data_IF_037146957153
#
_entry.id   IF_037146957153
#
_cell.length_a   1.000
_cell.length_b   1.000
_cell.length_c   1.000
_cell.angle_alpha   90.00
_cell.angle_beta   90.00
_cell.angle_gamma   90.00
#
_symmetry.space_group_name_H-M   'P 1'
#
loop_
_entity.id
_entity.type
_entity.pdbx_description
1 polymer ?
#
# COMPACT_ATOMS: atom_id res chain seq x y z
N UNK A 1 -38.24 94.26 -61.59
CA UNK A 1 -36.87 92.84 -61.04
C UNK A 1 -37.12 92.37 -59.96
N UNK A 2 -36.23 91.37 -60.37
CA UNK A 2 -36.28 90.22 -59.78
C UNK A 2 -36.11 90.35 -57.96
N UNK A 3 -37.36 89.95 -57.20
CA UNK A 3 -36.70 90.11 -55.42
C UNK A 3 -37.59 91.57 -55.04
N UNK A 4 -38.92 91.92 -55.83
CA UNK A 4 -39.57 92.91 -55.53
C UNK A 4 -40.89 92.22 -56.26
N UNK A 5 -41.57 92.93 -55.27
CA UNK A 5 -43.03 92.80 -55.17
C UNK A 5 -43.96 94.13 -54.76
N UNK A 6 -45.56 93.57 -55.24
CA UNK A 6 -46.42 94.75 -54.85
C UNK A 6 -47.31 94.11 -54.29
N UNK A 7 -48.10 94.21 -53.21
CA UNK A 7 -49.33 93.79 -53.22
C UNK A 7 -50.60 94.50 -53.02
N UNK A 8 -50.23 95.63 -53.39
CA UNK A 8 -51.22 96.31 -53.51
C UNK A 8 -51.72 97.00 -55.08
N UNK A 9 -52.46 96.43 -55.94
CA UNK A 9 -53.14 96.91 -56.84
C UNK A 9 -53.01 98.74 -57.20
N UNK A 10 -52.70 99.46 -57.92
CA UNK A 10 -52.09 100.70 -58.83
C UNK A 10 -51.26 101.20 -57.99
N UNK A 11 -50.29 100.15 -57.17
CA UNK A 11 -48.36 100.73 -56.07
C UNK A 11 -48.04 101.18 -57.54
N UNK A 12 -47.07 102.68 -57.15
CA UNK A 12 -46.44 103.16 -57.70
C UNK A 12 -44.93 102.87 -57.83
N UNK A 13 -44.65 101.91 -56.41
CA UNK A 13 -43.46 101.40 -56.21
C UNK A 13 -43.55 99.63 -55.74
N UNK A 14 -42.14 99.46 -56.21
CA UNK A 14 -42.12 97.99 -55.64
C UNK A 14 -41.30 97.52 -54.75
N UNK A 15 -41.86 96.98 -53.70
CA UNK A 15 -40.97 96.76 -52.46
C UNK A 15 -40.25 95.42 -52.49
N UNK A 16 -38.95 95.85 -52.09
CA UNK A 16 -37.73 94.85 -51.90
C UNK A 16 -37.99 93.62 -50.76
N UNK A 17 -38.32 92.52 -51.16
CA UNK A 17 -38.19 91.39 -50.03
C UNK A 17 -37.06 91.46 -49.02
N UNK A 18 -37.56 91.46 -48.15
CA UNK A 18 -37.02 91.78 -46.65
C UNK A 18 -36.09 90.74 -46.68
N UNK A 19 -35.33 90.36 -45.83
CA UNK A 19 -34.15 89.29 -45.75
C UNK A 19 -35.22 88.69 -44.67
N UNK A 20 -34.68 87.42 -45.08
CA UNK A 20 -35.10 86.17 -44.17
C UNK A 20 -37.15 86.01 -44.60
N UNK A 21 -36.84 86.14 -45.81
CA UNK A 21 -38.42 85.94 -46.93
C UNK A 21 -38.07 85.52 -48.31
N UNK A 22 -39.07 85.31 -48.46
CA UNK A 22 -39.40 84.43 -50.13
C UNK A 22 -40.34 85.47 -50.66
N UNK A 23 -40.49 85.44 -51.98
CA UNK A 23 -42.15 85.34 -53.02
C UNK A 23 -42.52 84.64 -52.86
N UNK A 24 -44.16 84.53 -52.53
CA UNK A 24 -44.60 83.13 -53.06
C UNK A 24 -45.90 84.07 -54.00
N UNK A 25 -46.48 84.34 -55.41
CA UNK A 25 -47.41 84.83 -55.95
C UNK A 25 -46.96 86.29 -55.67
N UNK A 26 -47.48 86.94 -54.76
CA UNK A 26 -47.71 88.54 -54.77
C UNK A 26 -47.16 88.56 -52.78
N UNK A 27 -47.25 87.54 -52.13
CA UNK A 27 -46.76 87.95 -50.39
C UNK A 27 -45.81 87.46 -50.56
N UNK A 28 -44.72 88.25 -49.51
CA UNK A 28 -43.78 87.86 -48.25
C UNK A 28 -43.77 86.90 -47.56
N UNK A 29 -43.55 85.73 -47.55
CA UNK A 29 -43.55 84.55 -46.78
C UNK A 29 -42.08 84.67 -46.08
N UNK A 30 -42.35 84.15 -44.80
CA UNK A 30 -41.06 83.91 -43.95
C UNK A 30 -40.62 82.41 -44.42
N UNK A 31 -39.23 82.91 -44.73
CA UNK A 31 -37.71 81.04 -44.99
C UNK A 31 -38.60 80.07 -43.82
N UNK A 32 -39.15 78.80 -44.42
CA UNK A 32 -39.29 77.96 -43.19
C UNK A 32 -37.88 77.62 -42.88
N UNK A 33 -38.08 76.92 -41.94
CA UNK A 33 -37.45 75.94 -41.23
C UNK A 33 -36.46 75.07 -42.01
N UNK A 34 -35.21 74.65 -41.83
CA UNK A 34 -34.65 73.99 -43.27
C UNK A 34 -33.98 75.22 -44.36
N UNK A 35 -34.52 76.36 -44.32
CA UNK A 35 -34.07 76.88 -45.53
C UNK A 35 -33.69 78.51 -44.90
N UNK A 36 -32.75 78.89 -45.37
CA UNK A 36 -32.89 80.36 -45.34
C UNK A 36 -32.90 81.75 -46.77
N UNK A 37 -33.32 82.55 -46.56
CA UNK A 37 -33.51 83.68 -47.56
C UNK A 37 -32.64 85.11 -47.47
N UNK A 38 -32.19 85.49 -47.73
CA UNK A 38 -30.33 86.38 -48.21
C UNK A 38 -31.29 87.83 -48.52
N UNK A 39 -32.75 87.78 -48.54
CA UNK A 39 -33.14 88.99 -49.31
C UNK A 39 -33.09 89.13 -50.75
N UNK A 40 -34.82 89.58 -51.40
CA UNK A 40 -34.21 89.73 -52.95
C UNK A 40 -34.45 88.35 -53.03
N UNK A 41 -34.95 87.52 -52.63
CA UNK A 41 -34.85 86.03 -53.35
C UNK A 41 -36.08 85.36 -53.80
N UNK A 42 -36.18 84.98 -55.07
CA UNK A 42 -37.30 84.67 -54.85
C UNK A 42 -37.98 83.11 -54.71
N UNK A 43 -37.63 82.54 -54.37
CA UNK A 43 -37.41 81.34 -53.74
C UNK A 43 -36.34 80.81 -52.27
N UNK A 44 -36.73 79.98 -51.69
CA UNK A 44 -36.34 79.59 -50.61
C UNK A 44 -35.17 78.76 -50.66
N UNK A 45 -34.03 79.03 -50.57
CA UNK A 45 -32.64 78.01 -50.40
C UNK A 45 -32.55 77.15 -49.43
N UNK A 46 -32.77 75.98 -49.68
CA UNK A 46 -32.75 74.25 -48.60
C UNK A 46 -31.33 75.22 -47.83
N UNK A 47 -30.97 74.48 -46.93
CA UNK A 47 -29.51 74.26 -46.77
C UNK A 47 -29.01 73.61 -46.86
N UNK A 48 -27.48 73.38 -47.18
CA UNK A 48 -26.57 72.26 -47.33
C UNK A 48 -26.67 71.60 -46.44
N UNK A 49 -25.80 70.26 -46.72
CA UNK A 49 -26.05 69.19 -45.84
C UNK A 49 -24.73 69.90 -44.74
N UNK A 50 -24.73 69.60 -43.33
CA UNK A 50 -23.98 69.81 -42.77
C UNK A 50 -23.96 71.34 -41.49
N UNK A 51 -25.22 72.06 -42.14
CA UNK A 51 -25.79 73.34 -41.40
C UNK A 51 -27.21 73.18 -41.49
N UNK A 52 -27.91 73.83 -40.63
CA UNK A 52 -28.90 73.92 -40.42
C UNK A 52 -29.97 75.32 -40.04
N UNK A 53 -30.81 75.28 -40.10
CA UNK A 53 -31.94 76.64 -40.03
C UNK A 53 -33.37 76.23 -39.34
N UNK A 54 -33.04 76.56 -37.65
CA UNK A 54 -34.09 76.19 -36.81
C UNK A 54 -35.39 77.13 -37.12
N UNK A 55 -35.02 78.26 -36.89
CA UNK A 55 -35.79 79.34 -36.81
C UNK A 55 -36.48 79.98 -38.39
N UNK A 56 -37.87 80.43 -38.57
CA UNK A 56 -38.68 80.84 -39.33
C UNK A 56 -38.26 81.76 -39.79
N UNK A 57 -37.38 82.79 -41.07
CA UNK A 57 -37.38 83.26 -41.15
C UNK A 57 -35.47 83.74 -41.23
N UNK A 58 -34.90 82.29 -40.83
CA UNK A 58 -33.45 82.47 -41.46
C UNK A 58 -32.90 82.87 -42.05
N UNK A 59 -31.95 83.66 -42.40
CA UNK A 59 -31.46 84.41 -43.39
C UNK A 59 -30.16 83.88 -43.74
N UNK A 60 -29.55 82.63 -43.14
CA UNK A 60 -28.48 82.25 -43.36
C UNK A 60 -28.82 80.68 -42.64
N UNK A 61 -28.09 79.76 -43.29
CA UNK A 61 -27.68 78.31 -42.31
C UNK A 61 -26.55 78.50 -41.39
N UNK A 62 -26.75 77.76 -40.30
CA UNK A 62 -25.53 77.77 -39.42
C UNK A 62 -25.04 76.52 -39.34
N UNK A 63 -23.86 76.59 -39.57
CA UNK A 63 -23.22 74.88 -39.53
C UNK A 63 -23.02 74.62 -38.62
N UNK A 64 -23.35 73.34 -38.51
CA UNK A 64 -23.19 72.20 -37.15
C UNK A 64 -22.01 72.41 -36.24
N UNK A 65 -21.94 72.60 -35.31
CA UNK A 65 -20.97 72.90 -34.37
C UNK A 65 -20.19 71.13 -34.27
N UNK A 66 -18.86 70.84 -33.61
CA UNK A 66 -18.94 69.52 -33.61
C UNK A 66 -19.49 68.66 -33.05
N UNK A 67 -19.57 67.54 -33.22
CA UNK A 67 -20.32 66.25 -32.41
C UNK A 67 -21.71 66.63 -32.90
N UNK A 68 -22.11 67.41 -33.96
CA UNK A 68 -23.62 67.12 -34.44
C UNK A 68 -23.29 67.57 -36.33
N UNK A 69 -24.20 66.94 -36.33
CA UNK A 69 -24.41 66.48 -38.22
C UNK A 69 -25.89 67.20 -38.38
N UNK A 70 -25.71 67.36 -39.45
CA UNK A 70 -27.14 67.94 -40.19
C UNK A 70 -27.63 66.63 -41.67
N UNK A 71 -27.84 65.77 -42.11
CA UNK A 71 -27.93 65.09 -43.25
C UNK A 71 -29.80 64.85 -43.68
N UNK A 72 -29.92 64.75 -44.95
CA UNK A 72 -30.94 64.05 -45.14
C UNK A 72 -31.83 64.75 -46.38
N UNK A 73 -32.94 64.99 -46.18
CA UNK A 73 -33.94 65.79 -47.51
C UNK A 73 -33.65 67.50 -46.63
N UNK A 74 -34.10 67.94 -47.52
CA UNK A 74 -34.17 69.05 -47.42
C UNK A 74 -35.30 69.86 -46.23
N UNK A 75 -36.55 68.93 -46.15
CA UNK A 75 -36.93 69.20 -45.34
C UNK A 75 -36.99 68.55 -43.66
N UNK A 76 -35.34 67.89 -43.35
CA UNK A 76 -35.15 67.64 -42.31
C UNK A 76 -33.40 68.31 -42.00
N UNK A 77 -33.34 69.19 -42.39
CA UNK A 77 -31.99 70.48 -41.98
C UNK A 77 -32.67 71.36 -41.01
N UNK A 78 -33.70 71.32 -40.37
CA UNK A 78 -33.96 72.53 -39.82
C UNK A 78 -33.24 72.23 -38.21
N UNK A 79 -32.81 71.30 -37.67
CA UNK A 79 -31.88 71.25 -36.48
C UNK A 79 -30.78 70.40 -36.95
N UNK A 80 -28.81 70.54 -36.38
CA UNK A 80 -28.66 70.18 -36.14
C UNK A 80 -28.72 68.72 -35.08
N UNK A 81 -28.21 67.57 -35.75
CA UNK A 81 -28.27 66.47 -34.50
C UNK A 81 -27.37 65.81 -33.65
N UNK A 82 -27.32 65.71 -32.63
CA UNK A 82 -26.35 64.73 -31.91
C UNK A 82 -25.99 63.61 -32.68
N UNK A 83 -24.58 63.42 -32.68
CA UNK A 83 -24.13 62.05 -33.14
C UNK A 83 -24.38 60.89 -32.17
N UNK A 84 -25.13 59.63 -32.37
CA UNK A 84 -25.12 58.77 -31.42
C UNK A 84 -24.19 58.30 -30.62
N UNK A 85 -23.93 57.68 -29.32
CA UNK A 85 -23.35 56.69 -29.14
C UNK A 85 -22.42 55.98 -30.15
N UNK A 86 -20.73 55.46 -30.20
CA UNK A 86 -20.38 55.18 -31.41
C UNK A 86 -20.14 55.53 -32.68
N UNK A 87 -20.84 57.43 -33.08
CA UNK A 87 -20.29 57.77 -33.37
C UNK A 87 -19.79 59.49 -33.52
N UNK A 88 -18.99 59.89 -34.27
CA UNK A 88 -18.59 61.21 -33.61
C UNK A 88 -18.62 62.22 -34.98
N UNK A 89 -18.48 63.23 -34.62
CA UNK A 89 -18.23 64.70 -35.60
C UNK A 89 -16.93 65.56 -35.13
N UNK A 90 -15.79 65.26 -35.81
CA UNK A 90 -14.75 65.81 -35.42
C UNK A 90 -14.95 67.65 -35.73
N UNK A 91 -15.41 67.73 -36.53
CA UNK A 91 -15.28 69.19 -37.87
C UNK A 91 -16.45 69.63 -37.67
N UNK A 92 -16.30 70.90 -37.68
CA UNK A 92 -18.12 71.40 -37.90
C UNK A 92 -18.37 71.57 -39.35
N UNK A 93 -19.63 71.67 -39.92
CA UNK A 93 -20.00 71.87 -41.21
C UNK A 93 -20.46 69.95 -41.62
N UNK A 94 -20.44 68.84 -40.73
CA UNK A 94 -20.57 67.85 -41.44
C UNK A 94 -21.48 67.23 -41.59
N UNK A 95 -22.02 66.21 -42.02
CA UNK A 95 -23.53 65.80 -42.70
C UNK A 95 -23.83 64.36 -42.54
N UNK A 96 -22.60 63.72 -41.31
CA UNK A 96 -22.80 62.49 -41.21
C UNK A 96 -22.13 62.61 -40.02
N UNK A 97 -22.08 61.92 -39.25
CA UNK A 97 -21.30 60.75 -38.08
C UNK A 97 -20.66 59.82 -38.73
N UNK A 98 -19.61 60.27 -38.32
CA UNK A 98 -17.84 58.67 -38.51
C UNK A 98 -18.18 58.09 -37.58
N UNK A 99 -18.36 56.55 -37.58
CA UNK A 99 -18.09 55.46 -36.87
C UNK A 99 -16.48 55.52 -36.77
N UNK A 100 -16.60 55.41 -34.80
CA UNK A 100 -15.57 55.07 -34.49
C UNK A 100 -14.63 54.07 -34.89
N UNK A 101 -13.27 54.27 -35.13
CA UNK A 101 -12.45 53.00 -35.44
C UNK A 101 -12.63 51.80 -34.89
N UNK A 102 -12.14 50.96 -34.71
CA UNK A 102 -11.78 49.58 -34.12
C UNK A 102 -10.83 49.70 -32.81
N UNK A 103 -11.50 49.84 -31.69
CA UNK A 103 -10.08 49.75 -30.74
C UNK A 103 -10.89 51.11 -29.68
N UNK A 104 -11.76 51.66 -30.35
CA UNK A 104 -12.17 52.90 -29.78
C UNK A 104 -13.65 53.12 -29.74
N UNK A 105 -14.11 54.27 -28.86
CA UNK A 105 -15.31 54.23 -28.91
C UNK A 105 -15.76 55.54 -28.16
N UNK A 106 -17.00 55.73 -28.47
CA UNK A 106 -17.32 57.13 -27.39
C UNK A 106 -17.63 56.89 -26.27
N UNK A 107 -17.52 58.07 -25.25
CA UNK A 107 -18.04 57.51 -23.62
C UNK A 107 -19.29 56.98 -23.44
N UNK A 108 -19.54 55.74 -22.86
CA UNK A 108 -20.98 55.33 -22.55
C UNK A 108 -21.77 56.38 -22.46
N UNK A 109 -22.65 56.13 -23.18
CA UNK A 109 -23.98 57.22 -22.83
C UNK A 109 -24.00 58.47 -23.13
N UNK A 110 -22.67 59.61 -24.02
CA UNK A 110 -22.71 60.24 -24.52
C UNK A 110 -22.73 59.95 -26.00
N UNK A 111 -24.15 61.12 -26.81
CA UNK A 111 -23.97 61.95 -27.72
C UNK A 111 -23.32 63.27 -27.91
N UNK A 112 -23.57 63.26 -29.37
CA UNK A 112 -22.76 64.20 -29.61
C UNK A 112 -21.06 64.49 -29.41
N UNK A 113 -20.20 63.61 -29.64
CA UNK A 113 -18.73 63.06 -29.47
C UNK A 113 -18.29 63.88 -30.58
N UNK A 114 -17.04 64.56 -30.61
CA UNK A 114 -16.23 65.07 -31.16
C UNK A 114 -14.91 64.25 -31.62
N UNK A 115 -14.54 63.10 -30.72
CA UNK A 115 -13.81 62.28 -30.85
C UNK A 115 -14.35 60.73 -30.08
N UNK A 116 -13.05 59.94 -30.76
CA UNK A 116 -13.64 58.76 -30.01
C UNK A 116 -12.27 58.44 -29.33
N UNK A 117 -12.22 57.74 -27.93
CA UNK A 117 -11.55 57.29 -26.90
C UNK A 117 -10.95 55.97 -27.19
N UNK A 118 -9.72 55.62 -27.23
CA UNK A 118 -9.37 54.41 -26.75
C UNK A 118 -9.81 53.39 -25.73
N UNK A 119 -10.08 52.05 -25.70
CA UNK A 119 -11.30 51.30 -25.16
C UNK A 119 -10.08 51.49 -23.96
N UNK A 120 -10.96 51.44 -22.72
CA UNK A 120 -10.14 50.95 -22.09
C UNK A 120 -9.58 49.51 -21.53
N UNK A 121 -8.20 48.98 -20.93
CA UNK A 121 -7.60 48.07 -20.50
C UNK A 121 -9.29 46.97 -20.24
N UNK A 122 -8.74 45.49 -20.58
CA UNK A 122 -10.01 44.32 -20.53
C UNK A 122 -10.91 44.51 -21.75
N UNK A 123 -11.17 45.58 -22.50
CA UNK A 123 -12.05 45.86 -23.26
C UNK A 123 -11.28 46.08 -25.06
N UNK A 124 -11.84 45.55 -26.27
CA UNK A 124 -11.29 45.37 -27.50
C UNK A 124 -13.01 45.60 -28.81
N UNK A 125 -12.44 45.80 -29.70
CA UNK A 125 -12.90 45.70 -31.09
C UNK A 125 -14.25 46.79 -30.99
N UNK A 126 -14.66 46.95 -31.87
CA UNK A 126 -15.96 47.59 -32.32
C UNK A 126 -16.78 47.98 -31.16
N UNK A 127 -16.80 49.07 -30.68
CA UNK A 127 -17.35 50.05 -29.50
C UNK A 127 -16.85 49.43 -28.33
N UNK A 128 -15.19 48.52 -28.37
CA UNK A 128 -14.88 48.29 -26.51
C UNK A 128 -15.81 47.33 -26.47
N UNK A 129 -15.91 46.06 -26.78
CA UNK A 129 -16.95 45.48 -25.77
C UNK A 129 -15.47 44.51 -24.87
N UNK A 130 -16.62 44.24 -23.90
CA UNK A 130 -15.88 43.86 -22.35
C UNK A 130 -14.95 42.09 -23.08
N UNK A 131 -13.16 41.84 -22.82
CA UNK A 131 -13.20 40.65 -23.09
C UNK A 131 -13.74 39.79 -22.14
N UNK A 132 -14.04 38.27 -23.36
CA UNK A 132 -14.79 37.37 -21.91
C UNK A 132 -13.48 36.47 -20.98
N UNK A 133 -14.29 35.84 -20.10
CA UNK A 133 -13.50 34.87 -19.40
C UNK A 133 -12.22 34.13 -20.55
N UNK A 134 -11.32 33.57 -19.65
CA UNK A 134 -10.30 33.39 -20.61
C UNK A 134 -9.36 34.45 -21.25
N UNK A 135 -9.87 35.31 -21.48
CA UNK A 135 -9.33 36.69 -22.72
C UNK A 135 -8.59 37.54 -21.96
N UNK A 136 -7.64 38.30 -22.19
CA UNK A 136 -7.59 39.98 -21.55
C UNK A 136 -7.40 41.13 -22.52
N UNK A 137 -6.60 42.20 -22.21
CA UNK A 137 -6.40 43.29 -22.86
C UNK A 137 -5.71 43.74 -22.17
N UNK A 138 -3.98 44.30 -22.02
CA UNK A 138 -3.30 45.18 -21.67
C UNK A 138 -3.54 46.50 -22.17
N UNK A 139 -3.51 47.69 -21.38
CA UNK A 139 -3.44 48.95 -22.25
C UNK A 139 -2.53 49.41 -22.98
N UNK A 140 -1.74 48.52 -22.95
CA UNK A 140 0.02 48.51 -24.15
C UNK A 140 -0.87 48.07 -25.18
N UNK A 141 -1.28 46.73 -25.26
CA UNK A 141 -1.91 45.85 -26.09
C UNK A 141 -2.89 46.29 -27.67
N UNK A 142 -2.73 45.95 -29.05
CA UNK A 142 -3.78 46.18 -29.59
C UNK A 142 -4.94 46.00 -28.59
N UNK A 143 -5.38 47.49 -29.57
CA UNK A 143 -7.25 47.57 -29.35
C UNK A 143 -7.95 46.99 -29.94
N UNK A 144 -7.90 46.49 -30.99
CA UNK A 144 -8.28 46.02 -32.16
C UNK A 144 -9.14 44.59 -31.62
N UNK A 145 -8.79 43.52 -30.96
CA UNK A 145 -9.09 42.44 -30.15
C UNK A 145 -8.87 42.25 -28.95
N UNK A 146 -9.39 41.06 -28.13
CA UNK A 146 -9.01 40.73 -26.65
C UNK A 146 -7.79 39.65 -27.18
N UNK A 147 -6.78 39.62 -26.37
CA UNK A 147 -5.87 38.25 -26.26
C UNK A 147 -6.21 36.95 -25.42
N UNK A 148 -6.21 35.81 -26.32
CA UNK A 148 -5.90 35.03 -25.48
C UNK A 148 -5.49 34.79 -24.27
N UNK A 149 -5.78 33.87 -23.14
CA UNK A 149 -4.77 33.86 -22.21
C UNK A 149 -3.73 32.23 -22.28
N UNK A 150 -2.77 32.38 -22.46
CA UNK A 150 -1.76 30.87 -22.91
C UNK A 150 -2.42 29.89 -22.06
N UNK A 151 -2.21 28.89 -22.25
CA UNK A 151 -1.12 27.46 -21.46
C UNK A 151 -0.42 27.59 -20.01
N UNK A 152 -0.87 27.55 -19.20
CA UNK A 152 -0.28 27.95 -17.89
C UNK A 152 -0.84 29.07 -17.35
N UNK A 153 -1.69 29.86 -17.82
CA UNK A 153 -2.30 30.94 -17.74
C UNK A 153 -3.98 30.48 -17.63
N UNK A 154 -4.79 31.21 -17.32
CA UNK A 154 -6.16 31.76 -16.67
C UNK A 154 -6.59 32.97 -16.62
N UNK A 155 -8.09 33.21 -17.51
CA UNK A 155 -8.91 34.24 -16.41
C UNK A 155 -10.56 33.74 -16.06
N UNK A 156 -10.55 33.93 -14.91
CA UNK A 156 -11.91 33.63 -14.70
C UNK A 156 -13.18 35.06 -14.44
N UNK A 157 -12.18 35.83 -14.52
CA UNK A 157 -13.36 37.33 -14.59
C UNK A 157 -13.23 38.08 -16.36
N UNK A 158 -14.36 38.43 -16.82
CA UNK A 158 -14.31 39.59 -17.90
C UNK A 158 -14.03 40.43 -17.33
N UNK A 159 -13.27 41.59 -18.58
CA UNK A 159 -12.74 42.65 -18.60
C UNK A 159 -11.39 42.90 -18.35
N UNK A 160 -10.75 41.95 -17.54
CA UNK A 160 -9.53 42.08 -17.29
C UNK A 160 -8.42 42.11 -18.02
N UNK A 161 -7.03 43.08 -17.28
CA UNK A 161 -6.19 43.48 -18.52
C UNK A 161 -5.05 42.67 -18.32
N UNK A 162 -5.22 40.89 -17.69
CA UNK A 162 -3.98 40.67 -17.32
C UNK A 162 -4.81 39.11 -17.04
N UNK A 163 -4.29 38.01 -17.72
CA UNK A 163 -4.26 36.78 -17.17
C UNK A 163 -3.83 36.68 -16.01
N UNK A 164 -4.01 35.53 -14.90
CA UNK A 164 -3.77 34.62 -13.50
C UNK A 164 -2.84 33.62 -14.01
N UNK A 165 -1.89 33.83 -13.56
CA UNK A 165 -0.95 32.28 -14.09
C UNK A 165 -1.50 30.86 -12.97
N UNK A 166 -1.89 30.11 -12.90
CA UNK A 166 -2.10 28.62 -12.56
C UNK A 166 -1.35 28.62 -10.98
N UNK A 167 -1.83 28.52 -10.27
CA UNK A 167 -0.99 28.14 -9.05
C UNK A 167 -0.33 26.82 -8.82
N UNK A 168 0.77 26.85 -7.96
CA UNK A 168 1.48 25.15 -7.57
C UNK A 168 0.08 24.57 -6.85
N UNK A 169 0.45 23.01 -7.84
CA UNK A 169 -0.59 22.08 -7.28
C UNK A 169 -1.45 21.96 -8.66
N UNK A 170 -1.35 23.06 -9.68
CA UNK A 170 -2.35 23.50 -10.86
C UNK A 170 -1.79 23.30 -11.99
N UNK A 171 -3.08 23.11 -13.40
CA UNK A 171 -2.05 23.31 -14.38
C UNK A 171 -3.07 23.84 -15.21
N UNK A 172 -2.67 24.77 -16.51
CA UNK A 172 -3.82 24.80 -17.76
C UNK A 172 -3.33 24.37 -19.23
N UNK A 173 -3.08 23.43 -19.88
CA UNK A 173 -2.69 22.76 -21.07
C UNK A 173 -3.18 23.58 -22.49
N UNK A 174 -4.53 24.30 -22.09
CA UNK A 174 -5.09 24.47 -23.55
C UNK A 174 -5.03 26.59 -23.40
N UNK A 175 -5.10 26.78 -24.22
CA UNK A 175 -5.47 28.36 -24.31
C UNK A 175 -6.91 28.93 -23.80
N UNK A 176 -7.22 30.05 -23.44
CA UNK A 176 -8.31 30.76 -23.43
C UNK A 176 -9.49 30.08 -21.93
N UNK A 177 -8.88 29.54 -21.64
CA UNK A 177 -9.25 28.40 -20.00
C UNK A 177 -9.83 30.03 -18.89
N UNK A 178 -11.08 29.68 -18.66
CA UNK A 178 -11.58 30.31 -17.27
C UNK A 178 -11.02 29.71 -16.14
N UNK A 179 -10.18 28.44 -16.08
CA UNK A 179 -9.78 28.22 -14.43
C UNK A 179 -8.16 27.17 -15.02
N UNK A 180 -7.79 26.83 -14.06
CA UNK A 180 -6.52 25.68 -13.46
C UNK A 180 -7.49 24.61 -13.35
N UNK A 181 -6.77 23.48 -14.03
CA UNK A 181 -7.43 22.14 -13.56
C UNK A 181 -5.97 21.89 -12.50
N UNK A 182 -7.03 21.04 -11.32
CA UNK A 182 -5.50 20.60 -10.18
C UNK A 182 -4.38 19.54 -10.89
N UNK A 183 -3.72 18.85 -10.29
CA UNK A 183 -2.47 17.44 -10.78
C UNK A 183 -3.42 16.57 -10.24
N UNK A 184 -3.75 14.90 -11.14
CA UNK A 184 -4.59 14.17 -10.41
C UNK A 184 -3.30 13.21 -9.73
N UNK A 185 -3.51 12.71 -9.43
CA UNK A 185 -3.00 11.97 -8.04
C UNK A 185 -1.63 11.12 -9.08
N UNK A 186 -0.70 10.76 -8.11
CA UNK A 186 0.69 10.52 -8.53
C UNK A 186 0.93 12.04 -9.03
N UNK A 187 0.58 13.43 -9.78
CA UNK A 187 1.40 13.80 -10.54
C UNK A 187 1.44 15.49 -9.30
N UNK A 188 2.37 16.31 -9.60
CA UNK A 188 2.31 17.47 -8.76
C UNK A 188 2.87 18.87 -9.87
N UNK A 189 2.91 19.49 -9.02
CA UNK A 189 3.30 20.65 -9.62
C UNK A 189 3.57 21.86 -8.74
N UNK A 190 5.24 22.19 -8.76
CA UNK A 190 5.70 22.66 -7.51
C UNK A 190 5.68 24.48 -7.91
N UNK A 191 5.24 24.87 -8.85
CA UNK A 191 5.97 26.02 -9.89
C UNK A 191 4.47 26.20 -10.19
N UNK A 192 4.54 27.85 -10.45
CA UNK A 192 2.79 28.25 -11.17
C UNK A 192 3.48 28.43 -12.50
N UNK A 193 1.87 28.90 -13.99
CA UNK A 193 2.07 28.65 -14.92
C UNK A 193 2.64 27.59 -15.38
N UNK A 194 2.22 26.04 -14.69
CA UNK A 194 2.25 25.20 -15.29
C UNK A 194 1.14 25.03 -16.81
N UNK A 195 2.02 24.22 -18.14
CA UNK A 195 0.98 23.82 -18.78
C UNK A 195 0.83 21.86 -18.41
N UNK A 196 1.28 21.12 -17.83
CA UNK A 196 1.51 20.11 -17.61
C UNK A 196 1.82 19.50 -15.84
N UNK A 197 1.39 19.23 -15.08
CA UNK A 197 2.23 18.51 -13.87
C UNK A 197 2.97 17.78 -14.21
N UNK A 198 4.07 17.56 -13.26
CA UNK A 198 5.36 16.09 -13.16
C UNK A 198 4.76 15.26 -12.60
N UNK A 199 4.80 14.01 -13.25
CA UNK A 199 5.31 12.90 -12.30
C UNK A 199 5.77 12.43 -10.81
N UNK A 200 5.32 12.05 -9.91
CA UNK A 200 6.54 11.63 -8.75
C UNK A 200 7.43 10.60 -9.32
N UNK A 201 8.49 10.81 -9.21
CA UNK A 201 9.60 9.77 -8.91
C UNK A 201 9.46 8.84 -8.19
N UNK A 202 10.27 7.71 -8.42
CA UNK A 202 10.22 6.13 -8.17
C UNK A 202 10.49 6.40 -6.42
N UNK A 203 9.55 5.81 -5.85
CA UNK A 203 9.31 5.83 -3.70
C UNK A 203 8.77 7.04 -3.65
N UNK A 204 8.35 7.59 -4.39
CA UNK A 204 7.42 9.46 -4.05
C UNK A 204 6.10 9.39 -4.33
N UNK A 205 4.92 9.39 -3.58
CA UNK A 205 3.42 9.78 -4.11
C UNK A 205 2.67 11.25 -3.78
N UNK A 206 2.01 11.38 -4.60
CA UNK A 206 1.41 12.44 -4.43
C UNK A 206 -0.07 12.10 -4.44
N UNK A 207 -0.87 11.64 -3.11
CA UNK A 207 -2.37 10.80 -3.05
C UNK A 207 -3.52 12.06 -3.37
N UNK A 208 -3.27 13.41 -3.07
CA UNK A 208 -4.19 14.40 -3.14
C UNK A 208 -4.38 15.24 -4.51
N UNK A 209 -5.40 15.29 -5.26
CA UNK A 209 -5.91 16.52 -6.10
C UNK A 209 -4.82 17.26 -5.79
N UNK A 210 -4.41 18.07 -6.56
CA UNK A 210 -3.86 19.45 -6.72
C UNK A 210 -2.28 19.40 -5.69
N UNK A 211 -1.93 18.28 -5.74
CA UNK A 211 -0.48 18.03 -4.91
C UNK A 211 0.51 19.12 -5.44
N UNK A 212 1.01 20.14 -4.64
CA UNK A 212 2.46 20.63 -5.06
C UNK A 212 3.70 20.02 -4.93
N UNK A 213 3.58 18.65 -4.27
CA UNK A 213 5.02 18.32 -4.07
C UNK A 213 4.59 16.18 -3.81
N UNK A 214 5.83 15.43 -4.43
CA UNK A 214 5.86 14.10 -3.68
C UNK A 214 6.31 13.78 -2.44
N UNK A 215 5.53 13.04 -1.67
CA UNK A 215 5.79 12.43 -0.76
C UNK A 215 6.96 11.52 -0.60
N UNK A 216 7.52 10.99 0.07
CA UNK A 216 8.52 9.71 0.34
C UNK A 216 7.06 8.19 0.62
N UNK A 217 7.18 7.44 -0.10
CA UNK A 217 6.67 5.97 0.32
C UNK A 217 7.05 5.81 1.58
N UNK A 218 5.88 5.40 2.64
CA UNK A 218 5.90 5.06 3.57
C UNK A 218 6.91 3.90 3.57
N UNK A 219 7.43 3.57 5.21
CA UNK A 219 8.14 2.42 5.76
C UNK A 219 7.93 1.28 5.04
N UNK A 220 8.17 0.30 4.47
CA UNK A 220 7.13 -0.76 4.51
C UNK A 220 6.67 -1.36 2.66
N UNK A 221 6.72 0.01 2.20
CA UNK A 221 5.92 0.34 0.83
C UNK A 221 7.01 0.51 -0.36
N UNK A 222 6.79 0.86 -1.52
CA UNK A 222 7.90 0.76 -2.33
C UNK A 222 7.22 1.16 -4.01
N UNK A 223 8.43 1.54 -4.94
CA UNK A 223 7.78 1.65 -6.22
C UNK A 223 6.98 3.00 -6.42
N UNK A 224 6.40 3.78 -7.86
CA UNK A 224 5.48 5.06 -7.94
C UNK A 224 4.18 4.71 -7.06
N UNK A 225 3.40 3.93 -6.65
CA UNK A 225 1.86 4.04 -6.18
C UNK A 225 2.23 3.28 -4.65
N UNK A 226 3.51 3.29 -4.31
CA UNK A 226 3.79 3.13 -2.70
C UNK A 226 3.24 1.84 -2.53
N UNK A 227 3.57 0.90 -3.12
CA UNK A 227 3.24 -0.81 -3.21
C UNK A 227 3.46 -1.26 -1.80
N UNK A 228 2.75 -2.14 -0.74
CA UNK A 228 3.23 -2.88 -0.13
C UNK A 228 4.28 -3.63 -0.19
N UNK A 229 5.58 -4.10 0.31
CA UNK A 229 6.35 -5.04 0.22
C UNK A 229 5.59 -6.57 0.63
N UNK A 230 5.73 -7.26 -0.36
CA UNK A 230 5.50 -8.68 -0.48
C UNK A 230 5.88 -9.41 0.61
N UNK A 231 5.10 -10.55 1.15
CA UNK A 231 5.87 -11.49 2.11
C UNK A 231 7.04 -11.68 1.71
N UNK A 232 8.16 -12.05 3.19
CA UNK A 232 9.48 -12.28 2.67
C UNK A 232 10.09 -11.26 2.42
N UNK A 233 9.53 -10.16 2.11
CA UNK A 233 10.57 -8.74 1.99
C UNK A 233 9.93 -7.55 3.03
N UNK A 234 10.94 -6.45 2.60
CA UNK A 234 10.66 -5.66 4.42
C UNK A 234 11.49 -4.45 3.49
N UNK A 235 10.98 -3.26 4.00
CA UNK A 235 11.75 -1.51 4.17
C UNK A 235 11.69 -0.64 4.98
N UNK A 236 12.62 -0.46 5.90
CA UNK A 236 12.59 0.47 6.38
C UNK A 236 12.51 1.70 6.18
N UNK A 237 12.42 2.79 6.95
CA UNK A 237 12.70 4.26 6.39
C UNK A 237 14.05 4.39 6.19
N UNK A 238 14.68 4.35 6.12
CA UNK A 238 16.21 4.29 5.77
C UNK A 238 16.40 4.46 4.70
N UNK A 239 15.71 3.20 3.78
CA UNK A 239 16.11 2.14 2.51
C UNK A 239 15.72 2.84 1.33
N UNK A 240 16.33 2.68 0.30
CA UNK A 240 15.75 3.07 -0.97
C UNK A 240 14.62 2.62 -1.35
N UNK A 241 13.34 4.30 -1.76
CA UNK A 241 12.08 3.50 -1.68
C UNK A 241 11.71 3.04 -3.04
N UNK A 242 12.72 2.58 -3.92
CA UNK A 242 11.99 2.26 -5.42
C UNK A 242 12.02 0.49 -5.24
N UNK A 243 12.55 0.01 -3.73
CA UNK A 243 12.58 -2.03 -4.01
C UNK A 243 12.31 -2.03 -2.76
N UNK A 244 11.68 -3.08 -2.33
CA UNK A 244 11.97 -3.82 -1.25
C UNK A 244 12.97 -4.70 -0.89
N UNK A 245 13.20 -4.98 -0.14
CA UNK A 245 14.90 -6.14 0.66
C UNK A 245 14.18 -7.28 0.64
N UNK A 246 14.77 -8.68 0.27
CA UNK A 246 14.41 -9.37 0.80
C UNK A 246 14.75 -10.03 2.18
N UNK A 247 14.47 -10.71 3.02
CA UNK A 247 14.70 -11.09 3.88
C UNK A 247 15.56 -12.06 4.39
N UNK A 248 16.59 -12.14 4.85
CA UNK A 248 18.12 -12.58 4.78
C UNK A 248 17.79 -14.17 5.50
N UNK A 249 18.31 -14.95 4.81
CA UNK A 249 18.65 -16.15 5.27
C UNK A 249 18.20 -16.19 6.80
N UNK A 250 18.11 -17.02 7.98
CA UNK A 250 17.62 -16.94 9.50
C UNK A 250 16.07 -16.20 10.05
N UNK A 251 16.09 -15.04 8.85
CA UNK A 251 14.82 -14.43 9.12
C UNK A 251 13.63 -14.61 8.06
N UNK A 252 12.52 -14.04 8.38
CA UNK A 252 11.23 -14.20 7.59
C UNK A 252 10.34 -13.36 7.94
N UNK A 253 9.54 -13.01 6.55
CA UNK A 253 8.36 -11.88 7.02
C UNK A 253 7.09 -12.28 6.41
N UNK A 254 5.99 -12.67 7.29
CA UNK A 254 4.66 -13.51 6.54
C UNK A 254 3.63 -11.97 5.95
N UNK A 255 4.02 -11.29 6.80
CA UNK A 255 2.74 -9.90 6.37
C UNK A 255 3.52 -9.36 5.43
N UNK A 256 2.88 -8.57 4.21
CA UNK A 256 2.92 -7.61 3.88
C UNK A 256 2.90 -5.76 4.52
N UNK A 257 3.79 -5.13 3.73
CA UNK A 257 4.40 -3.84 4.26
C UNK A 257 5.08 -3.95 5.80
N UNK A 258 5.84 -4.86 5.75
CA UNK A 258 6.69 -4.65 6.68
C UNK A 258 7.68 -4.00 6.95
N UNK A 259 8.62 -3.52 7.76
CA UNK A 259 9.26 -2.84 7.88
C UNK A 259 10.86 -3.34 8.38
N UNK A 260 10.72 -4.47 8.86
CA UNK A 260 11.72 -5.72 9.40
C UNK A 260 11.24 -6.73 9.26
N UNK A 261 12.42 -7.96 8.98
CA UNK A 261 12.39 -9.43 9.21
C UNK A 261 12.05 -9.88 10.79
N UNK A 262 11.77 -10.67 11.14
CA UNK A 262 11.78 -11.87 12.16
C UNK A 262 12.49 -12.72 11.79
N UNK A 263 12.93 -12.74 13.17
CA UNK A 263 14.27 -14.15 13.55
C UNK A 263 13.14 -15.38 13.64
N UNK A 264 13.89 -16.50 13.14
CA UNK A 264 13.61 -18.01 13.45
C UNK A 264 13.48 -17.93 15.38
N UNK A 265 12.34 -18.31 15.18
CA UNK A 265 12.48 -18.72 16.74
C UNK A 265 12.95 -19.99 17.01
N UNK A 266 13.73 -20.75 18.28
CA UNK A 266 13.58 -21.88 18.22
C UNK A 266 13.16 -22.95 17.61
N UNK A 267 14.27 -24.05 17.33
CA UNK A 267 12.93 -25.40 16.67
C UNK A 267 12.46 -25.03 15.25
N UNK A 268 13.01 -23.70 14.72
CA UNK A 268 12.97 -23.22 13.58
C UNK A 268 14.15 -22.78 12.57
N UNK A 269 14.10 -22.93 11.50
CA UNK A 269 15.35 -22.53 10.70
C UNK A 269 14.60 -21.97 9.18
N UNK A 270 15.83 -20.64 8.74
CA UNK A 270 15.16 -20.60 7.30
C UNK A 270 16.93 -20.38 6.74
N UNK A 271 17.30 -20.89 5.98
CA UNK A 271 18.11 -21.02 4.85
C UNK A 271 18.36 -20.26 3.73
N UNK A 272 17.23 -19.85 3.17
CA UNK A 272 17.07 -18.94 2.24
C UNK A 272 16.06 -18.05 2.24
N UNK A 273 16.55 -17.22 1.21
CA UNK A 273 16.16 -15.38 1.34
C UNK A 273 15.01 -15.40 1.10
N UNK A 274 14.22 -14.35 1.17
CA UNK A 274 13.42 -14.20 0.69
C UNK A 274 11.41 -14.73 1.09
N UNK A 275 11.70 -15.42 2.15
CA UNK A 275 10.66 -16.44 3.01
C UNK A 275 9.80 -15.64 3.48
N UNK A 276 8.65 -16.11 3.70
CA UNK A 276 7.43 -15.64 4.35
C UNK A 276 7.32 -16.60 5.84
N UNK A 277 8.13 -17.57 5.78
CA UNK A 277 8.09 -18.67 7.38
C UNK A 277 9.48 -19.31 7.33
N UNK A 278 9.59 -19.59 8.85
CA UNK A 278 10.58 -20.24 8.81
C UNK A 278 10.14 -22.13 9.40
N UNK A 279 10.95 -22.60 8.97
CA UNK A 279 10.79 -24.71 8.35
C UNK A 279 10.95 -24.94 10.10
N UNK A 280 10.09 -25.44 10.71
CA UNK A 280 10.15 -26.33 11.77
C UNK A 280 11.20 -27.38 11.44
N UNK A 281 11.80 -27.77 12.23
CA UNK A 281 13.08 -28.86 12.86
C UNK A 281 12.19 -30.34 12.66
N UNK A 282 12.92 -31.33 11.90
CA UNK A 282 12.14 -32.86 11.78
C UNK A 282 12.25 -33.58 13.43
N UNK A 283 11.88 -34.26 13.61
CA UNK A 283 11.52 -35.45 14.02
C UNK A 283 13.31 -35.61 14.32
N UNK A 284 13.97 -35.96 15.79
CA UNK A 284 15.31 -36.77 15.49
C UNK A 284 16.04 -35.15 15.45
N UNK A 285 15.63 -34.08 15.41
CA UNK A 285 16.31 -32.55 15.12
C UNK A 285 16.05 -31.58 16.10
N UNK A 286 16.86 -30.85 16.46
CA UNK A 286 16.54 -29.27 17.06
C UNK A 286 17.21 -28.38 16.39
N UNK A 287 16.92 -27.26 17.40
CA UNK A 287 17.93 -25.85 17.18
C UNK A 287 17.32 -25.20 18.40
N UNK A 288 18.37 -24.93 19.39
CA UNK A 288 18.39 -24.08 20.46
C UNK A 288 18.19 -22.54 19.97
N UNK A 289 18.33 -21.34 21.05
CA UNK A 289 18.04 -20.37 20.74
C UNK A 289 19.55 -19.67 20.22
N UNK A 290 20.60 -20.24 20.55
CA UNK A 290 22.29 -19.52 20.63
C UNK A 290 23.01 -20.61 19.42
N UNK A 291 22.01 -21.23 18.80
CA UNK A 291 22.31 -22.42 17.13
C UNK A 291 22.19 -21.63 16.05
N UNK A 292 23.32 -21.91 15.15
CA UNK A 292 22.64 -21.21 13.76
C UNK A 292 20.83 -21.07 13.34
N UNK A 293 20.46 -20.27 13.06
CA UNK A 293 19.08 -20.20 12.37
C UNK A 293 19.16 -20.94 10.57
N UNK A 294 20.00 -21.11 10.02
CA UNK A 294 19.87 -22.06 9.27
C UNK A 294 19.77 -23.30 8.59
N UNK A 295 19.60 -23.85 10.15
CA UNK A 295 19.73 -25.53 9.84
C UNK A 295 19.47 -26.20 11.22
N UNK A 296 19.02 -27.03 11.23
CA UNK A 296 18.57 -27.88 12.38
C UNK A 296 19.97 -28.84 12.90
N UNK A 297 19.89 -29.02 13.94
CA UNK A 297 21.25 -30.06 14.44
C UNK A 297 20.81 -31.40 15.08
N UNK A 298 20.66 -32.61 14.43
CA UNK A 298 20.22 -33.80 14.72
C UNK A 298 20.82 -34.18 15.93
N UNK A 299 19.82 -34.88 17.35
CA UNK A 299 19.88 -35.21 18.13
C UNK A 299 21.32 -35.77 18.87
N UNK A 300 22.07 -35.73 19.95
CA UNK A 300 23.37 -36.96 19.73
C UNK A 300 22.96 -38.17 20.43
N UNK A 301 23.60 -39.00 20.20
CA UNK A 301 23.40 -40.35 20.90
C UNK A 301 22.94 -40.32 22.34
N UNK A 302 22.19 -40.80 22.69
CA UNK A 302 21.82 -40.97 24.28
C UNK A 302 20.59 -39.88 24.22
N UNK A 303 19.92 -39.24 23.26
CA UNK A 303 18.90 -38.36 23.25
C UNK A 303 18.01 -38.46 21.94
N UNK A 304 16.58 -38.25 22.06
CA UNK A 304 15.75 -38.32 20.84
C UNK A 304 15.30 -37.22 20.73
N UNK A 305 14.27 -36.94 20.18
CA UNK A 305 13.13 -36.05 19.32
C UNK A 305 12.12 -36.67 19.40
N UNK A 306 11.08 -36.95 19.52
CA UNK A 306 9.68 -37.18 19.05
C UNK A 306 8.93 -36.40 17.84
N UNK A 307 8.68 -35.07 18.37
CA UNK A 307 7.83 -34.11 18.17
C UNK A 307 9.23 -33.12 17.23
N UNK A 308 8.40 -32.20 16.07
CA UNK A 308 8.61 -31.81 15.22
C UNK A 308 8.98 -30.06 15.84
N UNK A 309 9.82 -29.05 15.12
CA UNK A 309 9.94 -28.03 15.72
C UNK A 309 10.16 -27.34 17.32
N UNK A 310 11.16 -28.44 17.65
CA UNK A 310 11.85 -28.18 18.97
C UNK A 310 13.27 -27.63 18.97
N UNK A 311 13.33 -26.95 20.54
CA UNK A 311 14.05 -26.24 21.07
C UNK A 311 15.58 -27.38 21.21
N UNK A 312 15.02 -28.29 21.48
CA UNK A 312 16.47 -29.23 22.14
C UNK A 312 15.64 -30.89 22.14
N UNK A 313 16.66 -31.97 22.37
CA UNK A 313 16.49 -33.05 22.09
C UNK A 313 16.64 -33.57 24.10
N UNK A 314 15.52 -34.58 24.35
CA UNK A 314 15.06 -35.00 25.40
C UNK A 314 16.33 -36.52 25.49
N UNK A 315 16.71 -36.48 26.77
CA UNK A 315 17.72 -37.39 26.99
C UNK A 315 17.00 -38.93 27.36
N UNK A 316 17.62 -40.04 26.42
CA UNK A 316 17.16 -41.22 26.96
C UNK A 316 17.38 -41.85 28.88
N UNK A 317 15.66 -41.89 29.21
CA UNK A 317 15.57 -42.58 30.58
C UNK A 317 16.73 -43.62 31.16
N UNK A 318 16.84 -43.78 32.10
CA UNK A 318 17.19 -45.02 32.63
C UNK A 318 16.62 -46.21 31.90
N UNK A 319 17.36 -47.48 31.14
CA UNK A 319 16.50 -48.61 30.75
C UNK A 319 16.39 -48.26 29.46
N UNK A 320 16.76 -47.13 29.23
CA UNK A 320 16.29 -47.44 27.21
C UNK A 320 18.09 -46.19 27.07
N UNK A 321 17.90 -47.02 25.89
CA UNK A 321 19.18 -46.10 24.89
C UNK A 321 19.14 -45.25 23.83
N UNK A 322 19.75 -44.61 23.06
CA UNK A 322 19.76 -44.10 21.50
C UNK A 322 21.23 -44.57 20.84
N UNK A 323 21.69 -45.16 20.39
CA UNK A 323 22.82 -45.77 19.90
C UNK A 323 23.29 -44.70 18.43
N UNK A 324 22.44 -43.89 17.96
CA UNK A 324 22.15 -43.43 16.17
C UNK A 324 22.47 -42.11 17.08
N UNK A 325 22.70 -40.91 16.18
CA UNK A 325 22.39 -39.58 15.83
C UNK A 325 21.09 -39.67 15.19
N UNK A 326 20.48 -38.24 15.47
CA UNK A 326 19.06 -38.07 15.10
C UNK A 326 17.97 -38.92 15.52
N UNK A 327 18.17 -39.72 16.89
CA UNK A 327 17.25 -40.47 17.21
C UNK A 327 15.62 -39.86 17.70
N UNK A 328 14.48 -40.46 16.95
CA UNK A 328 12.95 -40.21 17.20
C UNK A 328 12.60 -40.61 18.43
N UNK A 329 13.05 -41.63 18.90
CA UNK A 329 13.07 -42.84 20.19
C UNK A 329 14.27 -43.03 21.03
N UNK A 330 14.40 -43.45 22.08
CA UNK A 330 14.52 -44.22 22.95
C UNK A 330 14.48 -46.31 22.61
N UNK A 331 15.26 -46.33 22.20
CA UNK A 331 14.76 -48.14 22.27
C UNK A 331 15.25 -48.79 24.00
N UNK A 332 13.97 -49.65 24.61
CA UNK A 332 14.07 -49.99 25.68
C UNK A 332 15.63 -51.33 25.56
N UNK A 333 16.00 -51.28 26.43
CA UNK A 333 16.87 -52.32 26.58
C UNK A 333 16.55 -53.33 27.01
N UNK A 334 17.13 -54.68 26.15
CA UNK A 334 16.71 -55.91 25.83
C UNK A 334 17.02 -56.69 27.20
N UNK A 335 16.35 -57.91 27.55
CA UNK A 335 16.32 -58.97 28.72
C UNK A 335 17.71 -59.44 28.66
N UNK A 336 18.42 -59.27 30.00
CA UNK A 336 20.05 -59.15 30.74
C UNK A 336 20.63 -58.10 30.33
N UNK A 337 20.10 -56.73 29.88
CA UNK A 337 20.76 -55.68 29.49
C UNK A 337 20.35 -55.08 30.34
N UNK A 338 21.03 -53.99 31.36
CA UNK A 338 20.32 -52.51 31.81
C UNK A 338 21.27 -51.23 31.26
N UNK A 339 20.37 -50.64 31.59
CA UNK A 339 21.11 -48.78 31.48
C UNK A 339 20.60 -48.05 32.62
N UNK A 340 21.78 -47.32 33.31
CA UNK A 340 21.52 -46.94 34.93
C UNK A 340 21.63 -45.54 34.43
N UNK A 341 21.96 -44.83 33.91
CA UNK A 341 22.12 -43.50 33.37
C UNK A 341 20.83 -42.97 32.34
N UNK A 342 20.86 -41.78 32.41
CA UNK A 342 20.27 -40.96 31.84
C UNK A 342 21.63 -40.67 30.30
N UNK A 343 20.45 -40.35 29.06
CA UNK A 343 21.70 -40.28 28.06
C UNK A 343 22.49 -41.41 27.19
N UNK A 344 21.93 -42.46 28.17
CA UNK A 344 22.05 -43.97 27.87
C UNK A 344 22.65 -44.15 25.77
N UNK A 345 24.06 -44.48 25.42
CA UNK A 345 24.34 -44.81 24.34
C UNK A 345 23.83 -46.44 24.03
N UNK A 346 24.63 -47.21 25.14
CA UNK A 346 23.99 -48.60 24.94
C UNK A 346 23.63 -49.22 25.86
N UNK A 347 23.09 -50.92 26.12
CA UNK A 347 23.00 -51.35 27.29
C UNK A 347 23.84 -52.31 27.95
N UNK A 348 24.52 -51.98 28.77
CA UNK A 348 25.71 -53.11 29.46
C UNK A 348 25.25 -54.47 29.67
N UNK A 349 25.64 -55.58 29.44
CA UNK A 349 25.34 -56.59 29.38
C UNK A 349 25.17 -57.14 31.56
N UNK A 350 24.29 -57.66 31.54
CA UNK A 350 24.55 -58.14 33.12
C UNK A 350 25.39 -59.50 33.25
N UNK A 351 26.42 -58.76 34.46
CA UNK A 351 27.37 -59.68 34.91
C UNK A 351 26.99 -61.37 35.09
N UNK A 352 27.40 -62.24 34.91
CA UNK A 352 27.22 -63.78 35.69
C UNK A 352 26.44 -63.84 36.84
N UNK A 353 25.28 -64.42 36.85
CA UNK A 353 24.61 -64.73 37.86
C UNK A 353 23.59 -63.96 38.14
N UNK A 354 23.88 -62.72 37.25
CA UNK A 354 22.55 -61.31 36.93
C UNK A 354 21.49 -62.10 35.59
N UNK A 355 20.55 -61.14 36.27
CA UNK A 355 19.83 -61.11 35.41
C UNK A 355 18.63 -59.63 35.49
N UNK A 356 18.14 -59.44 34.16
CA UNK A 356 17.08 -58.25 34.03
C UNK A 356 16.04 -58.05 33.08
N UNK A 357 14.79 -57.90 33.35
CA UNK A 357 13.96 -58.30 32.75
C UNK A 357 14.15 -56.93 31.23
N UNK A 358 13.46 -57.21 30.48
CA UNK A 358 13.60 -55.87 29.76
C UNK A 358 12.95 -54.47 30.43
N UNK A 359 13.84 -53.05 29.68
CA UNK A 359 13.81 -51.75 30.01
C UNK A 359 14.48 -51.82 31.28
N UNK A 360 15.77 -52.32 32.16
CA UNK A 360 16.11 -52.57 33.41
C UNK A 360 16.93 -51.73 33.62
N UNK A 361 17.03 -50.63 34.69
CA UNK A 361 18.00 -49.60 35.38
C UNK A 361 19.25 -50.06 35.52
N UNK A 362 18.96 -51.66 36.31
CA UNK A 362 20.12 -52.89 36.71
C UNK A 362 19.42 -54.09 36.82
N UNK A 363 20.43 -55.09 36.38
CA UNK A 363 20.61 -56.28 37.11
C UNK A 363 20.43 -56.61 38.60
N UNK A 364 19.58 -57.53 38.64
CA UNK A 364 19.32 -58.43 39.95
C UNK A 364 19.99 -59.73 40.14
N UNK A 365 20.30 -60.51 40.76
CA UNK A 365 21.03 -61.54 41.03
C UNK A 365 19.82 -62.67 40.76
N UNK A 366 19.86 -63.67 40.24
CA UNK A 366 19.16 -64.84 40.30
C UNK A 366 18.90 -65.32 41.74
N UNK A 367 17.83 -65.36 42.11
CA UNK A 367 17.31 -65.55 43.42
C UNK A 367 17.58 -66.72 43.59
N UNK A 368 17.57 -66.85 45.07
CA UNK A 368 18.06 -68.47 45.51
C UNK A 368 17.55 -69.75 44.93
N UNK A 369 17.99 -70.81 44.87
CA UNK A 369 17.41 -71.83 44.20
C UNK A 369 17.40 -71.97 42.40
N UNK A 370 17.75 -70.68 41.95
CA UNK A 370 18.14 -70.88 40.60
C UNK A 370 19.32 -69.88 40.30
N UNK A 371 19.62 -70.65 39.24
CA UNK A 371 21.15 -70.94 38.57
C UNK A 371 20.96 -69.83 36.94
N UNK A 372 22.12 -69.06 36.56
CA UNK A 372 22.33 -68.63 35.27
C UNK A 372 22.60 -69.18 34.10
N UNK A 373 21.60 -69.55 32.98
CA UNK A 373 22.35 -70.27 31.81
C UNK A 373 22.06 -69.47 30.54
N UNK A 374 23.06 -68.29 30.54
CA UNK A 374 23.27 -67.71 29.51
C UNK A 374 22.20 -66.22 29.47
N UNK A 375 22.17 -65.88 30.82
CA UNK A 375 21.44 -64.62 31.13
C UNK A 375 19.72 -64.96 31.49
N UNK A 376 19.36 -66.41 31.51
CA UNK A 376 18.29 -66.87 32.36
C UNK A 376 18.80 -67.32 33.35
N UNK A 377 17.56 -66.69 34.75
CA UNK A 377 17.80 -67.78 35.57
C UNK A 377 16.74 -68.78 35.35
N UNK A 378 17.57 -69.91 35.26
CA UNK A 378 16.75 -71.18 35.43
C UNK A 378 16.46 -71.71 36.77
N UNK A 379 15.43 -72.53 36.95
CA UNK A 379 15.33 -73.05 38.21
C UNK A 379 16.28 -74.40 38.61
N UNK A 380 17.09 -74.93 39.64
CA UNK A 380 17.54 -75.73 39.99
C UNK A 380 16.89 -76.80 39.79
N UNK A 381 17.02 -78.21 38.71
CA UNK A 381 16.96 -78.93 38.96
C UNK A 381 15.98 -79.92 40.44
N UNK A 382 15.17 -80.81 40.27
CA UNK A 382 15.11 -81.72 41.83
C UNK A 382 16.64 -82.28 42.11
N UNK A 383 17.14 -82.45 43.17
CA UNK A 383 18.37 -83.42 43.32
C UNK A 383 19.46 -82.30 43.80
N UNK A 384 18.96 -80.93 42.85
CA UNK A 384 20.14 -79.95 43.07
C UNK A 384 19.61 -78.79 43.69
N UNK A 385 20.61 -77.91 45.14
CA UNK A 385 20.29 -77.12 45.53
C UNK A 385 21.40 -75.58 45.06
N UNK A 386 20.69 -74.57 45.26
CA UNK A 386 21.45 -73.52 45.02
C UNK A 386 21.41 -72.24 46.38
N UNK A 387 22.37 -72.61 47.28
CA UNK A 387 22.06 -71.78 48.20
C UNK A 387 22.58 -70.26 48.77
N UNK A 388 22.76 -69.08 49.66
CA UNK A 388 22.98 -68.55 49.89
C UNK A 388 24.45 -68.25 49.78
N UNK A 389 24.92 -68.94 50.16
CA UNK A 389 26.89 -69.22 50.28
C UNK A 389 27.56 -69.52 49.21
N UNK A 390 26.44 -70.27 47.98
CA UNK A 390 27.55 -70.78 46.74
C UNK A 390 27.96 -69.75 45.87
N UNK A 391 29.23 -69.63 45.72
CA UNK A 391 29.68 -68.55 44.71
C UNK A 391 29.80 -68.86 43.38
N UNK A 392 29.29 -70.19 43.07
CA UNK A 392 28.51 -70.61 41.41
C UNK A 392 27.29 -70.01 41.26
N UNK A 393 27.17 -69.07 40.52
CA UNK A 393 26.39 -68.49 40.18
C UNK A 393 25.17 -69.14 38.94
N UNK A 394 26.35 -70.08 38.35
CA UNK A 394 26.04 -70.62 36.93
C UNK A 394 25.39 -72.33 36.35
N UNK A 395 25.67 -72.66 38.18
CA UNK A 395 25.04 -74.01 38.36
C UNK A 395 24.56 -73.99 39.78
N UNK A 396 23.94 -75.02 39.49
CA UNK A 396 23.42 -75.71 41.00
C UNK A 396 24.14 -76.71 41.82
N UNK A 397 25.00 -76.80 42.78
CA UNK A 397 25.24 -77.35 43.61
C UNK A 397 24.22 -79.27 43.68
N UNK A 398 24.98 -80.15 43.35
CA UNK A 398 24.03 -81.60 43.85
C UNK A 398 23.94 -81.91 44.85
N UNK A 399 22.98 -82.13 45.53
CA UNK A 399 22.92 -82.60 47.16
C UNK A 399 24.14 -84.01 47.42
N UNK A 400 24.59 -83.80 48.12
CA UNK A 400 25.45 -85.38 48.90
C UNK A 400 24.41 -86.42 48.57
N UNK A 401 25.16 -87.61 48.67
CA UNK A 401 24.53 -88.96 48.50
C UNK A 401 23.68 -88.97 50.43
N UNK A 402 22.66 -89.19 49.76
CA UNK A 402 21.82 -89.34 51.47
C UNK A 402 21.16 -88.05 51.42
N UNK A 403 21.18 -87.27 50.76
CA UNK A 403 19.97 -85.79 50.64
C UNK A 403 19.82 -85.45 49.68
N UNK A 404 18.03 -85.20 49.48
CA UNK A 404 17.32 -84.72 48.64
C UNK A 404 16.88 -83.18 48.61
N UNK A 405 16.41 -82.99 47.70
CA UNK A 405 15.80 -82.07 47.07
C UNK A 405 14.03 -82.13 47.97
N UNK A 406 13.52 -83.57 47.95
CA UNK A 406 12.40 -83.54 48.02
C UNK A 406 11.52 -84.22 46.71
N UNK A 407 11.72 -83.80 45.71
CA UNK A 407 11.93 -83.78 44.49
C UNK A 407 11.36 -82.68 43.64
N UNK A 408 11.43 -81.55 44.29
CA UNK A 408 10.70 -80.38 44.36
C UNK A 408 12.21 -79.23 43.87
N UNK A 409 12.01 -78.75 42.49
CA UNK A 409 13.32 -77.98 41.98
C UNK A 409 13.03 -76.72 42.41
N UNK A 410 14.62 -75.75 42.24
CA UNK A 410 14.29 -74.24 43.24
C UNK A 410 14.79 -74.44 44.63
N UNK A 411 15.19 -75.84 44.97
CA UNK A 411 15.65 -75.67 46.11
C UNK A 411 17.12 -75.07 46.77
N UNK A 412 16.94 -74.29 47.72
CA UNK A 412 18.11 -74.00 48.66
C UNK A 412 18.46 -74.59 49.47
N UNK A 413 18.37 -75.63 50.23
CA UNK A 413 18.80 -76.97 51.05
C UNK A 413 18.55 -78.44 50.20
N UNK A 414 19.39 -79.01 50.82
CA UNK A 414 19.01 -80.68 50.82
C UNK A 414 18.91 -81.05 52.28
N UNK A 415 17.51 -81.92 52.00
CA UNK A 415 17.69 -82.33 53.42
C UNK A 415 17.73 -84.03 53.21
N UNK A 416 18.25 -84.93 54.57
CA UNK A 416 18.28 -85.85 54.59
C UNK A 416 17.17 -86.69 54.07
N UNK A 417 17.72 -88.14 53.62
CA UNK A 417 16.44 -89.13 53.60
C UNK A 417 15.92 -89.64 54.88
N UNK A 418 14.79 -89.85 54.93
CA UNK A 418 13.59 -90.25 55.82
C UNK A 418 14.01 -91.74 56.30
N UNK A 419 13.98 -92.53 57.52
CA UNK A 419 13.64 -93.50 57.62
C UNK A 419 13.26 -94.87 56.71
N UNK A 420 14.00 -95.64 56.45
CA UNK A 420 13.17 -96.74 55.50
C UNK A 420 13.56 -96.17 53.83
N UNK A 421 14.22 -95.10 53.60
CA UNK A 421 14.73 -94.41 52.48
C UNK A 421 16.47 -94.31 52.78
N UNK A 422 16.56 -94.48 50.91
CA UNK A 422 17.87 -94.11 50.78
C UNK A 422 17.95 -93.28 49.20
N UNK A 423 19.30 -92.80 49.37
CA UNK A 423 20.25 -92.02 47.78
C UNK A 423 21.22 -92.13 47.51
N UNK A 424 21.13 -92.16 46.46
CA UNK A 424 22.67 -92.42 45.53
C UNK A 424 22.59 -91.41 44.88
N UNK A 425 23.96 -90.95 44.05
CA UNK A 425 24.27 -90.56 42.69
C UNK A 425 23.62 -90.44 41.62
N UNK A 426 22.95 -91.41 41.71
CA UNK A 426 22.22 -91.76 40.49
C UNK A 426 20.34 -91.30 40.23
N UNK A 427 19.96 -91.15 41.29
CA UNK A 427 18.74 -90.32 41.55
C UNK A 427 18.55 -89.09 42.08
N UNK A 428 17.19 -88.71 41.47
CA UNK A 428 16.91 -87.25 41.55
C UNK A 428 16.39 -87.04 43.11
N UNK A 429 16.10 -88.36 43.62
CA UNK A 429 15.11 -88.08 45.15
C UNK A 429 15.68 -89.11 45.58
N UNK A 430 14.57 -89.45 47.08
CA UNK A 430 15.44 -90.55 48.27
C UNK A 430 14.23 -91.85 47.59
N UNK A 431 14.64 -92.45 46.99
CA UNK A 431 13.83 -94.00 47.03
C UNK A 431 13.94 -94.61 48.34
N UNK A 432 12.38 -95.58 48.29
CA UNK A 432 12.05 -96.57 49.93
C UNK A 432 13.02 -97.69 49.44
N UNK A 433 13.53 -98.52 50.77
CA UNK A 433 13.80 -99.52 50.82
C UNK A 433 13.43 -100.84 49.92
N UNK A 434 13.91 -101.55 49.23
CA UNK A 434 12.78 -102.75 48.92
C UNK A 434 12.35 -103.66 49.67
N UNK A 435 11.52 -104.23 48.97
CA UNK A 435 11.19 -105.64 50.63
C UNK A 435 12.09 -106.32 50.26
N UNK A 436 12.65 -106.74 51.96
CA UNK A 436 13.80 -107.47 52.49
C UNK A 436 15.07 -106.39 53.10
N UNK A 437 14.41 -105.42 52.71
CA UNK A 437 15.69 -104.41 53.45
C UNK A 437 15.37 -102.88 53.79
N UNK A 438 16.02 -102.60 54.66
CA UNK A 438 15.59 -101.51 55.87
C UNK A 438 17.15 -100.74 55.93
N UNK A 439 16.38 -99.63 56.34
CA UNK A 439 17.14 -98.07 57.15
C UNK A 439 16.61 -97.37 58.21
N UNK A 440 17.45 -97.83 59.54
CA UNK A 440 16.96 -97.32 60.22
C UNK A 440 17.59 -95.61 60.87
N UNK A 441 18.84 -95.18 60.39
CA UNK A 441 18.97 -93.70 59.84
C UNK A 441 18.54 -93.35 59.02
N UNK A 442 18.71 -91.86 58.87
CA UNK A 442 18.18 -90.75 58.08
C UNK A 442 19.37 -90.58 57.58
N UNK A 443 19.37 -90.66 55.90
CA UNK A 443 20.78 -90.12 55.27
C UNK A 443 21.74 -90.72 54.93
N UNK A 444 21.08 -92.12 54.86
CA UNK A 444 22.46 -92.96 53.94
C UNK A 444 22.35 -92.78 52.68
N UNK A 445 22.91 -93.80 52.16
CA UNK A 445 23.32 -94.14 50.57
C UNK A 445 22.59 -95.55 49.81
N UNK A 446 22.18 -96.00 50.81
CA UNK A 446 22.00 -97.53 51.02
C UNK A 446 20.88 -98.04 51.66
N UNK A 447 20.50 -99.28 51.38
CA UNK A 447 19.41 -100.17 52.46
C UNK A 447 20.16 -101.42 52.49
N UNK A 448 20.41 -101.49 53.78
CA UNK A 448 20.78 -102.95 55.04
C UNK A 448 19.39 -104.05 54.30
N UNK A 449 19.95 -104.95 54.22
CA UNK A 449 19.25 -106.30 54.56
C UNK A 449 18.77 -106.72 55.70
N UNK A 450 17.80 -107.46 55.93
CA UNK A 450 16.75 -107.67 57.05
C UNK A 450 17.51 -108.86 56.76
N UNK A 451 18.70 -109.05 58.49
CA UNK A 451 18.94 -110.49 58.84
C UNK A 451 18.27 -111.18 59.19
N UNK A 452 17.89 -112.31 58.56
CA UNK A 452 16.93 -113.54 58.42
C UNK A 452 17.20 -113.68 60.30
N UNK A 453 15.74 -113.71 60.93
CA UNK A 453 15.91 -114.67 62.43
C UNK A 453 16.87 -113.63 63.45
N UNK A 454 16.04 -113.01 63.80
CA UNK A 454 15.98 -113.02 65.82
C UNK A 454 14.69 -111.96 65.94
#
# INVERSE_FOLDING_TARGET
>A
PAGFSNANDGSTTCEQNPIGSYIDGVDFLLCTPGHYCSGGAFDKVPCSPGSAAENQGSVKCLSCSPGLFADGAESMRIKCQACESKYFAGFSNQSSCEKCPIGKNTPEGQTGATTCQSCDAGRAGEGCKICQTGQYRASSNDESTCIECLAGLYQHEEGQASCLPCAPGLYQNLASQPTCLPCIPQMFSNESSLQSCYSCPNGEIADALGSMLCEKCPAGTYGRECTDCVPGQYRSSIDPPDVCKKCLAKTYQPERGSVVCLQCLPGRYQDQEGRDKCIGCLKGQYRGASDNATECISCESGKYQPKLAQASCLPCVPGTFSSTTGGTDCTQCPANRYQFETNGIKCDDCPTGWTAPESSTRCQMCSLGKFDKGGLCLTCPSGWKRASKDTNLTKCQECEPGQTTGGKGGSTTCEKCSLGQYHNVSQADCSSCAVGQYQADKGRTECEWCLGGE
#
